data_IF_036158343044
#
_entry.id   IF_036158343044
#
_cell.length_a   1.000
_cell.length_b   1.000
_cell.length_c   1.000
_cell.angle_alpha   90.00
_cell.angle_beta   90.00
_cell.angle_gamma   90.00
#
_symmetry.space_group_name_H-M   'P 1'
#
loop_
_entity.id
_entity.type
_entity.pdbx_description
1 polymer ?
#
# COMPACT_ATOMS: atom_id res chain seq x y z
N UNK A 1 -38.86 -5.97 -21.26
CA UNK A 1 -37.72 -7.32 -21.38
C UNK A 1 -36.75 -6.34 -21.04
N UNK A 2 -36.27 -6.73 -19.70
CA UNK A 2 -35.24 -6.09 -19.09
C UNK A 2 -34.29 -6.70 -19.48
N UNK A 3 -32.87 -6.98 -20.24
CA UNK A 3 -32.16 -7.66 -20.06
C UNK A 3 -30.88 -6.71 -19.58
N UNK A 4 -30.43 -7.20 -18.08
CA UNK A 4 -29.82 -6.36 -17.19
C UNK A 4 -28.13 -6.75 -17.71
N UNK A 5 -27.41 -5.44 -17.99
CA UNK A 5 -26.46 -5.06 -17.46
C UNK A 5 -25.96 -5.42 -16.17
N UNK A 6 -25.52 -6.24 -16.18
CA UNK A 6 -24.53 -7.41 -15.44
C UNK A 6 -22.90 -6.56 -15.48
N UNK A 7 -23.26 -5.15 -15.23
CA UNK A 7 -21.83 -4.34 -15.13
C UNK A 7 -21.28 -4.78 -13.47
N UNK A 8 -20.72 -6.14 -13.38
CA UNK A 8 -19.89 -6.25 -12.24
C UNK A 8 -18.96 -5.49 -11.73
N UNK A 9 -19.19 -4.00 -11.70
CA UNK A 9 -18.19 -2.94 -11.21
C UNK A 9 -17.06 -3.72 -10.24
N UNK A 10 -16.59 -4.08 -10.34
CA UNK A 10 -15.17 -4.30 -9.47
C UNK A 10 -14.77 -2.97 -9.28
N UNK A 11 -15.72 -1.99 -7.89
CA UNK A 11 -15.46 -1.37 -7.27
C UNK A 11 -14.27 -1.79 -6.64
N UNK A 12 -12.75 -0.89 -6.79
CA UNK A 12 -11.87 -0.99 -5.55
C UNK A 12 -12.29 -0.19 -4.12
N UNK A 13 -12.73 -0.68 -3.78
CA UNK A 13 -12.92 0.19 -1.72
C UNK A 13 -11.81 -0.15 -1.20
N UNK A 14 -10.53 0.72 -0.96
CA UNK A 14 -9.08 1.16 -0.68
C UNK A 14 -9.99 0.84 1.32
N UNK A 15 -10.79 1.86 1.48
CA UNK A 15 -12.09 1.69 2.80
C UNK A 15 -12.12 0.17 3.37
N UNK A 16 -12.52 -0.97 2.24
CA UNK A 16 -12.89 -1.90 2.58
C UNK A 16 -12.08 -3.27 2.77
N UNK A 17 -10.41 -2.55 2.61
CA UNK A 17 -9.04 -3.39 2.92
C UNK A 17 -8.11 -2.93 4.00
N UNK A 18 -8.75 -2.24 5.51
CA UNK A 18 -8.26 -1.35 6.11
C UNK A 18 -8.06 -2.59 7.47
N UNK A 19 -9.38 -2.95 7.64
CA UNK A 19 -9.88 -3.59 8.99
C UNK A 19 -8.82 -4.93 9.20
N UNK A 20 -8.54 -6.07 8.12
CA UNK A 20 -7.63 -7.07 7.73
C UNK A 20 -6.21 -7.29 7.87
N UNK A 21 -6.00 -6.65 7.20
CA UNK A 21 -4.60 -6.09 7.04
C UNK A 21 -3.17 -4.93 7.58
N UNK A 22 -3.68 -4.54 8.35
CA UNK A 22 -2.73 -4.20 8.89
C UNK A 22 -1.71 -4.77 9.70
N UNK A 23 -1.83 -6.06 9.89
CA UNK A 23 -0.83 -7.00 10.00
C UNK A 23 0.17 -7.12 9.10
N UNK A 24 -0.27 -6.73 7.56
CA UNK A 24 1.18 -6.86 6.33
C UNK A 24 2.02 -6.11 6.31
N UNK A 25 1.60 -4.45 7.16
CA UNK A 25 2.67 -3.44 7.07
C UNK A 25 3.26 -3.87 8.33
N UNK A 26 2.49 -4.12 9.65
CA UNK A 26 3.83 -4.89 10.54
C UNK A 26 4.86 -5.66 10.67
N UNK A 27 4.47 -6.94 9.68
CA UNK A 27 5.24 -7.36 9.41
C UNK A 27 6.68 -6.99 8.08
N UNK A 28 5.94 -5.86 7.31
CA UNK A 28 6.81 -5.26 6.12
C UNK A 28 7.98 -4.13 7.29
N UNK A 29 7.66 -3.47 8.38
CA UNK A 29 8.36 -2.43 8.85
C UNK A 29 9.94 -2.68 8.70
N UNK A 30 10.54 -4.09 9.12
CA UNK A 30 11.96 -4.63 9.21
C UNK A 30 12.51 -4.59 7.53
N UNK A 31 11.83 -4.37 6.70
CA UNK A 31 12.16 -4.10 5.09
C UNK A 31 12.68 -2.69 5.49
N UNK A 32 12.43 -1.86 5.76
CA UNK A 32 12.96 -0.39 5.86
C UNK A 32 14.09 -0.72 6.34
N UNK A 33 14.40 -1.22 7.74
CA UNK A 33 15.65 -1.34 8.21
C UNK A 33 16.33 -2.18 7.36
N UNK A 34 16.35 -3.01 6.22
CA UNK A 34 16.71 -3.64 5.36
C UNK A 34 17.23 -2.48 3.65
N UNK A 35 16.14 -1.86 3.98
CA UNK A 35 16.37 -0.91 2.72
C UNK A 35 17.53 0.11 2.68
N UNK A 36 17.71 0.43 4.30
CA UNK A 36 18.67 1.35 4.63
C UNK A 36 18.58 2.68 3.95
N UNK A 37 17.58 3.82 3.50
CA UNK A 37 17.62 4.21 2.50
C UNK A 37 18.28 5.72 2.92
N UNK A 38 18.86 6.58 1.61
CA UNK A 38 19.63 7.28 1.72
C UNK A 38 18.90 8.76 1.43
N UNK A 39 19.99 10.06 1.55
CA UNK A 39 19.14 11.42 0.71
C UNK A 39 19.42 11.30 -0.70
N UNK A 40 18.59 11.53 -1.18
CA UNK A 40 18.42 11.57 -2.61
C UNK A 40 18.41 10.16 -3.60
N UNK A 41 18.37 9.36 -3.28
CA UNK A 41 17.32 8.31 -3.43
C UNK A 41 16.12 8.24 -4.22
N UNK A 42 15.87 7.30 -5.17
CA UNK A 42 15.02 6.81 -5.39
C UNK A 42 14.10 5.50 -5.41
N UNK A 43 12.74 5.76 -4.72
CA UNK A 43 12.67 4.32 -4.26
C UNK A 43 11.17 4.27 -4.42
N UNK A 44 10.54 2.77 -5.21
CA UNK A 44 9.61 2.50 -5.69
C UNK A 44 8.63 2.02 -4.86
N UNK A 45 7.77 1.90 -4.25
CA UNK A 45 6.81 0.65 -3.33
C UNK A 45 5.36 0.37 -4.21
N UNK A 46 5.75 -1.08 -4.41
CA UNK A 46 4.56 -1.33 -5.18
C UNK A 46 3.68 -2.56 -4.54
N UNK A 47 2.02 -2.28 -4.74
CA UNK A 47 1.23 -2.84 -3.81
C UNK A 47 1.44 -1.75 -2.41
N UNK A 48 1.43 -0.67 -2.57
CA UNK A 48 1.79 0.34 -0.75
C UNK A 48 0.39 0.15 -0.41
N UNK A 49 -0.88 -0.26 -0.69
CA UNK A 49 -1.93 -0.35 -0.23
C UNK A 49 -2.17 1.27 0.56
N UNK A 50 -2.23 1.63 1.77
CA UNK A 50 -2.85 2.57 2.17
C UNK A 50 -1.57 3.79 2.25
N UNK A 51 -0.18 3.26 2.29
CA UNK A 51 1.08 3.94 1.68
C UNK A 51 1.58 3.95 3.13
N UNK A 52 1.40 3.43 4.28
CA UNK A 52 2.17 3.32 6.19
C UNK A 52 3.62 2.96 5.55
N UNK A 53 4.33 2.42 5.11
CA UNK A 53 5.93 1.49 4.67
C UNK A 53 6.27 2.59 3.54
N UNK A 54 5.13 3.60 2.95
CA UNK A 54 6.08 4.40 1.45
C UNK A 54 6.02 5.61 2.76
N UNK A 55 5.13 5.99 3.48
CA UNK A 55 5.65 7.11 3.98
C UNK A 55 7.01 7.61 5.17
N UNK A 56 7.03 6.24 5.87
CA UNK A 56 8.22 5.59 6.44
C UNK A 56 9.76 5.92 6.18
N UNK A 57 9.44 5.02 4.65
CA UNK A 57 10.60 5.28 3.96
C UNK A 57 11.41 6.60 3.57
N UNK A 58 10.26 7.77 3.49
CA UNK A 58 10.40 8.89 2.59
C UNK A 58 10.63 9.33 4.10
N UNK A 59 10.19 9.30 5.45
CA UNK A 59 10.88 10.17 6.72
C UNK A 59 12.28 9.41 7.07
N UNK A 60 12.46 8.31 6.80
CA UNK A 60 14.23 7.53 6.92
C UNK A 60 14.93 8.32 6.36
N UNK A 61 15.21 8.75 5.04
CA UNK A 61 15.62 9.43 3.60
C UNK A 61 15.83 10.53 3.80
N UNK A 62 15.08 11.28 4.94
CA UNK A 62 15.19 13.09 4.78
C UNK A 62 16.58 13.40 6.13
#
# INVERSE_FOLDING_TARGET
MTDADDDSTNEWDSESHDDGYAFVFECGEGVVDLLDPEPGERVLDLGCGTGHLTARIADADE
#
